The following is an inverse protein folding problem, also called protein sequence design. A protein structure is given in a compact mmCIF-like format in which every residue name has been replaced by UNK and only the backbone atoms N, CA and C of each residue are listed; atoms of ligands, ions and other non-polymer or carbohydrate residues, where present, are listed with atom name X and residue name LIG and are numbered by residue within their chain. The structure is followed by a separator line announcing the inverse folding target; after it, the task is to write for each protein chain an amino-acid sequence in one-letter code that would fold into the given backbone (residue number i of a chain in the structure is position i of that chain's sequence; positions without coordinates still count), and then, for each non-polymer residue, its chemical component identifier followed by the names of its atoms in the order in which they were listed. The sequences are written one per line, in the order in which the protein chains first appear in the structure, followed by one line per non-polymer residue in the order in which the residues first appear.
data_IF_907850753535
#
_entry.id   IF_907850753535
#
_cell.length_a   1.000
_cell.length_b   1.000
_cell.length_c   1.000
_cell.angle_alpha   90.00
_cell.angle_beta   90.00
_cell.angle_gamma   90.00
#
_symmetry.space_group_name_H-M   'P 1'
#
loop_
_entity.id
_entity.type
_entity.pdbx_description
1 polymer ?
#
# COMPACT_ATOMS: atom_id res chain seq x y z
N UNK A 1 2.41 18.27 -16.29
CA UNK A 1 3.39 17.40 -15.83
C UNK A 1 3.17 15.66 -16.70
N UNK A 2 3.47 15.08 -17.23
CA UNK A 2 3.12 13.70 -18.23
C UNK A 2 2.76 13.08 -16.94
N UNK A 3 1.77 12.18 -16.97
CA UNK A 3 1.41 11.07 -16.15
C UNK A 3 2.80 10.54 -15.55
N UNK A 4 3.06 10.00 -17.14
CA UNK A 4 4.77 8.99 -16.95
C UNK A 4 5.50 9.78 -15.99
N UNK A 5 6.03 11.05 -15.99
CA UNK A 5 6.84 11.86 -15.07
C UNK A 5 5.90 11.37 -12.87
N UNK A 6 4.85 11.95 -13.39
CA UNK A 6 3.93 11.22 -11.74
C UNK A 6 4.39 10.21 -11.78
N UNK A 7 4.25 9.39 -12.62
CA UNK A 7 4.13 7.85 -11.92
C UNK A 7 5.65 7.28 -11.47
N UNK A 8 6.38 8.13 -11.75
CA UNK A 8 8.23 7.84 -11.63
C UNK A 8 8.30 8.39 -10.51
N UNK A 9 7.86 9.71 -9.56
CA UNK A 9 7.69 10.31 -8.61
C UNK A 9 6.71 9.57 -7.45
N UNK A 10 5.61 8.79 -8.18
CA UNK A 10 5.04 7.64 -7.13
C UNK A 10 5.71 6.48 -7.21
N UNK A 11 6.58 5.91 -7.75
CA UNK A 11 7.26 5.31 -8.30
C UNK A 11 8.63 5.06 -6.16
N UNK A 12 9.22 6.28 -6.89
CA UNK A 12 10.55 6.46 -6.14
C UNK A 12 9.52 6.95 -4.37
N UNK A 13 8.27 7.61 -4.23
CA UNK A 13 8.07 7.64 -2.94
C UNK A 13 7.80 6.18 -2.23
N UNK A 14 7.61 5.39 -3.09
CA UNK A 14 7.10 3.71 -3.02
C UNK A 14 8.74 3.28 -2.07
N UNK A 15 9.44 3.34 -3.35
CA UNK A 15 10.80 2.74 -2.81
C UNK A 15 11.14 3.64 -1.50
N UNK A 16 11.03 4.74 -1.27
CA UNK A 16 11.82 5.90 0.02
C UNK A 16 10.90 5.23 0.97
N UNK A 17 9.73 4.67 1.05
CA UNK A 17 8.43 3.74 2.08
C UNK A 17 9.35 2.58 2.42
N UNK A 18 9.53 1.89 1.29
CA UNK A 18 9.81 0.25 1.56
C UNK A 18 11.20 0.41 2.20
N UNK A 19 12.20 1.31 1.40
CA UNK A 19 13.52 1.60 2.66
C UNK A 19 13.56 2.48 3.94
N UNK A 20 13.21 2.99 4.16
CA UNK A 20 13.32 3.85 5.49
C UNK A 20 12.11 2.64 6.52
N UNK A 21 11.00 2.27 6.17
CA UNK A 21 10.77 1.33 6.56
C UNK A 21 11.74 -0.13 7.25
N UNK A 22 12.32 -0.62 6.44
CA UNK A 22 13.33 -1.47 6.87
C UNK A 22 14.49 -0.92 7.76
N UNK A 23 14.58 0.58 7.68
CA UNK A 23 15.72 0.98 8.82
C UNK A 23 14.43 1.28 9.78
N UNK A 24 13.49 1.53 9.80
CA UNK A 24 12.68 1.60 11.44
C UNK A 24 13.03 0.20 11.84
N UNK A 25 12.13 -0.84 10.81
CA UNK A 25 12.39 -2.07 11.79
C UNK A 25 13.73 -2.39 12.17
N UNK A 26 14.90 -1.96 11.94
CA UNK A 26 16.15 -2.42 12.43
C UNK A 26 16.39 -1.91 13.42
N UNK A 27 15.92 -0.76 13.58
CA UNK A 27 16.39 -0.06 14.83
C UNK A 27 15.43 0.04 15.97
N UNK A 28 13.92 -0.56 15.50
CA UNK A 28 12.69 -0.71 16.45
C UNK A 28 13.35 -2.27 17.11
N UNK A 29 14.08 -2.82 17.17
CA UNK A 29 14.15 -4.65 17.48
C UNK A 29 14.86 -4.28 18.61
N UNK A 30 14.82 -4.21 19.25
CA UNK A 30 14.88 -4.45 20.57
C UNK A 30 14.59 -5.37 21.66
N UNK A 31 13.11 -5.54 20.63
CA UNK A 31 11.66 -6.87 21.59
C UNK A 31 11.87 -8.00 20.54
N UNK A 32 11.27 -8.89 21.24
CA UNK A 32 10.26 -9.53 19.97
C UNK A 32 9.12 -8.48 19.91
N UNK A 33 8.65 -8.65 18.30
CA UNK A 33 8.10 -8.09 17.53
C UNK A 33 6.77 -8.59 17.57
N UNK A 34 5.86 -8.08 17.79
CA UNK A 34 4.14 -8.46 18.00
C UNK A 34 3.50 -8.56 16.75
N UNK A 35 2.32 -9.73 16.60
CA UNK A 35 2.11 -10.31 15.58
C UNK A 35 1.42 -8.62 14.54
N UNK A 36 0.73 -8.23 15.09
CA UNK A 36 0.41 -6.79 14.46
C UNK A 36 1.84 -6.24 13.86
N UNK A 37 2.71 -6.10 14.55
CA UNK A 37 4.26 -5.31 13.94
C UNK A 37 4.40 -5.61 12.75
N UNK A 38 4.49 -7.02 12.76
CA UNK A 38 5.20 -7.93 11.75
C UNK A 38 4.40 -7.91 10.90
N UNK A 39 3.05 -8.17 10.93
CA UNK A 39 1.68 -8.27 9.91
C UNK A 39 1.88 -6.42 8.94
N UNK A 40 2.01 -5.26 10.19
CA UNK A 40 2.09 -3.77 9.70
C UNK A 40 3.03 -3.84 9.09
N UNK A 41 4.27 -4.07 8.90
CA UNK A 41 5.86 -4.11 8.11
C UNK A 41 5.34 -4.54 7.61
N UNK A 42 5.03 -6.25 7.03
CA UNK A 42 4.63 -6.47 6.28
C UNK A 42 3.79 -6.58 4.95
N UNK A 43 2.64 -5.64 5.51
CA UNK A 43 2.03 -4.94 4.41
C UNK A 43 2.06 -3.75 3.91
N UNK A 44 2.61 -2.99 4.48
CA UNK A 44 3.50 -1.54 3.77
C UNK A 44 4.75 -1.62 3.14
N UNK A 45 5.57 -2.77 3.06
CA UNK A 45 6.51 -3.04 2.31
C UNK A 45 6.07 -4.26 1.27
N UNK A 46 5.20 -4.74 1.14
CA UNK A 46 4.21 -5.19 0.15
C UNK A 46 3.13 -4.18 -0.82
N UNK A 47 2.95 -3.66 -0.18
CA UNK A 47 2.07 -2.01 -1.34
C UNK A 47 3.08 -1.63 -1.74
N UNK A 48 4.02 -1.19 -0.58
CA UNK A 48 5.51 -0.08 -1.75
C UNK A 48 5.74 -1.08 -2.97
N UNK A 49 6.31 -2.29 -2.82
CA UNK A 49 6.36 -2.53 -3.88
C UNK A 49 5.41 -2.83 -4.77
N UNK A 50 4.51 -3.27 -4.92
CA UNK A 50 3.02 -3.17 -5.89
C UNK A 50 3.02 -1.73 -6.05
N UNK A 51 3.42 -0.37 -5.89
CA UNK A 51 3.08 0.75 -5.94
C UNK A 51 4.19 0.74 -7.11
N UNK A 52 5.39 0.47 -7.02
CA UNK A 52 6.59 0.72 -7.72
C UNK A 52 6.46 -0.37 -9.24
N UNK A 53 5.97 -1.25 -8.85
CA UNK A 53 5.45 -2.54 -10.09
C UNK A 53 4.78 -1.83 -10.78
N UNK A 54 3.65 -1.39 -10.44
CA UNK A 54 2.74 -1.10 -11.10
C UNK A 54 2.65 0.50 -11.69
N UNK A 55 3.26 1.41 -10.88
CA UNK A 55 3.60 2.31 -11.55
C UNK A 55 4.60 2.33 -13.02
N UNK A 56 5.45 1.61 -12.81
CA UNK A 56 6.36 1.08 -14.59
C UNK A 56 5.48 0.41 -14.83
N UNK A 57 4.35 0.11 -14.76
CA UNK A 57 3.60 -1.28 -15.77
C UNK A 57 3.09 -0.71 -17.20
N UNK A 58 2.40 0.31 -17.10
CA UNK A 58 1.84 1.43 -18.23
C UNK A 58 3.36 2.10 -19.39
N UNK A 59 4.37 2.29 -18.73
CA UNK A 59 5.27 2.42 -19.56
C UNK A 59 6.66 1.13 -20.20
N UNK A 60 6.38 0.27 -19.18
CA UNK A 60 6.83 -0.91 -19.86
C UNK A 60 5.87 -1.55 -20.75
N UNK A 61 4.66 -1.49 -20.89
CA UNK A 61 3.62 -1.16 -21.83
C UNK A 61 4.03 -1.09 -22.96
N UNK A 62 4.03 0.52 -22.95
CA UNK A 62 4.28 1.22 -23.69
C UNK A 62 5.00 1.07 -24.94
N UNK A 63 6.40 0.44 -24.21
CA UNK A 63 7.69 0.23 -25.18
C UNK A 63 7.28 -1.01 -26.34
N UNK A 64 6.16 -2.25 -25.73
CA UNK A 64 5.72 -3.00 -27.06
C UNK A 64 5.15 -2.32 -28.55
N UNK A 65 4.80 -0.82 -28.49
CA UNK A 65 4.09 -0.40 -29.26
C UNK A 65 2.69 -0.77 -29.54
N UNK A 66 2.30 -1.28 -28.01
CA UNK A 66 0.75 -1.20 -27.68
C UNK A 66 -0.09 0.74 -28.10
N UNK A 67 -1.32 0.07 -28.29
CA UNK A 67 -1.88 1.54 -28.33
C UNK A 67 -2.26 1.98 -27.08
N UNK A 68 -2.58 3.49 -26.80
CA UNK A 68 -2.10 3.95 -25.44
C UNK A 68 -3.47 4.04 -24.55
N UNK A 69 -5.10 3.39 -25.14
CA UNK A 69 -6.07 3.09 -24.77
C UNK A 69 -5.78 1.44 -24.17
N UNK A 70 -4.63 0.48 -25.25
CA UNK A 70 -4.75 -0.99 -24.72
C UNK A 70 -3.65 -0.87 -23.51
N UNK A 71 -2.97 0.08 -23.69
CA UNK A 71 -1.79 0.13 -22.51
C UNK A 71 -3.08 0.20 -20.63
N UNK A 72 -3.48 1.64 -20.70
CA UNK A 72 -4.16 1.58 -19.25
C UNK A 72 -5.38 0.78 -19.36
N UNK A 73 -5.57 -0.07 -20.46
CA UNK A 73 -7.12 -1.26 -19.59
C UNK A 73 -6.01 -2.52 -19.21
N UNK A 74 -5.05 -2.37 -20.06
CA UNK A 74 -4.16 -4.06 -19.68
C UNK A 74 -3.43 -3.64 -18.16
N UNK A 75 -3.05 -2.35 -18.09
CA UNK A 75 -2.40 -2.00 -16.68
C UNK A 75 -3.41 -1.98 -15.85
N UNK A 76 -4.95 -0.85 -16.18
CA UNK A 76 -6.05 -1.16 -15.41
C UNK A 76 -6.39 -2.59 -14.63
N UNK A 77 -6.35 -3.01 -15.64
CA UNK A 77 -6.95 -4.86 -15.32
C UNK A 77 -6.01 -5.57 -14.48
N UNK A 78 -4.67 -5.64 -14.77
CA UNK A 78 -3.55 -6.05 -13.67
C UNK A 78 -3.81 -5.76 -12.36
N UNK A 79 -3.57 -4.41 -12.21
CA UNK A 79 -3.93 -3.47 -10.96
C UNK A 79 -5.32 -3.79 -10.47
N UNK A 80 -6.30 -4.33 -10.73
CA UNK A 80 -7.48 -4.27 -10.20
C UNK A 80 -7.46 -5.82 -9.89
N UNK A 81 -6.69 -6.86 -10.21
CA UNK A 81 -6.42 -8.52 -9.97
C UNK A 81 -5.60 -8.37 -8.99
N UNK A 82 -4.91 -7.58 -8.75
CA UNK A 82 -3.47 -7.74 -7.63
C UNK A 82 -4.19 -6.93 -6.57
N UNK A 83 -4.95 -5.96 -6.65
CA UNK A 83 -5.89 -5.28 -5.08
C UNK A 83 -6.60 -6.18 -5.30
N UNK A 84 -7.04 -7.28 -5.61
CA UNK A 84 -8.50 -7.89 -5.65
C UNK A 84 -7.68 -9.27 -4.77
N UNK A 85 -6.74 -10.09 -5.10
CA UNK A 85 -5.78 -10.79 -4.50
C UNK A 85 -5.58 -10.69 -3.13
N UNK A 86 -5.27 -9.19 -2.83
CA UNK A 86 -4.35 -8.51 -1.93
C UNK A 86 -5.55 -8.06 -0.83
N UNK A 87 -7.13 -7.92 -1.12
CA UNK A 87 -7.75 -7.77 -0.49
C UNK A 87 -8.12 -9.23 0.67
N UNK A 88 -8.44 -9.96 -0.42
CA UNK A 88 -9.08 -11.52 0.26
C UNK A 88 -7.69 -11.67 0.65
N UNK A 89 -6.93 -11.94 0.52
CA UNK A 89 -5.95 -12.69 1.62
C UNK A 89 -5.78 -11.93 2.73
N UNK A 90 -5.81 -10.39 2.81
CA UNK A 90 -5.57 -9.31 3.92
C UNK A 90 -6.80 -9.81 4.65
N UNK A 91 -7.77 -9.33 3.99
CA UNK A 91 -9.22 -9.56 4.80
C UNK A 91 -9.36 -10.98 5.91
N UNK A 92 -9.12 -12.11 5.13
CA UNK A 92 -8.44 -13.48 6.38
C UNK A 92 -8.02 -13.21 7.07
N UNK A 93 -6.71 -13.13 6.51
CA UNK A 93 -5.67 -12.57 8.12
C UNK A 93 -6.29 -11.62 8.81
N UNK A 94 -6.90 -10.34 8.44
CA UNK A 94 -7.22 -9.29 9.77
C UNK A 94 -8.56 -9.99 10.42
N UNK A 95 -8.95 -10.91 9.79
CA UNK A 95 -10.55 -11.56 10.58
C UNK A 95 -9.87 -12.47 11.93
N UNK A 96 -8.93 -13.08 11.34
CA UNK A 96 -7.99 -14.49 12.52
C UNK A 96 -7.25 -13.39 13.51
N UNK A 97 -6.50 -12.14 13.37
CA UNK A 97 -5.86 -11.20 14.36
C UNK A 97 -7.19 -10.62 15.14
N UNK A 98 -8.06 -10.06 14.70
CA UNK A 98 -9.33 -9.64 15.16
C UNK A 98 -9.91 -10.75 16.33
N UNK A 99 -9.60 -11.95 16.00
CA UNK A 99 -10.21 -12.79 16.79
C UNK A 99 -9.49 -13.30 18.27
N UNK A 100 -8.35 -13.16 18.21
CA UNK A 100 -6.85 -13.51 18.85
C UNK A 100 -6.58 -12.83 20.27
N UNK A 101 -6.78 -11.36 20.22
CA UNK A 101 -6.20 -10.75 21.28
C UNK A 101 -7.61 -9.59 21.34
N UNK A 102 -7.42 -8.58 22.75
CA UNK A 102 -8.81 -8.05 22.33
C UNK A 102 -7.92 -6.85 21.58
N UNK A 103 -8.03 -6.73 19.89
CA UNK A 103 -7.78 -6.54 19.40
C UNK A 103 -7.56 -4.62 19.46
N UNK A 104 -5.97 -4.63 19.66
CA UNK A 104 -5.80 -2.75 19.87
C UNK A 104 -6.93 -2.43 18.99
N UNK A 105 -7.64 -1.20 19.25
CA UNK A 105 -8.20 -0.07 19.06
C UNK A 105 -7.97 0.81 17.23
N UNK A 106 -6.31 0.65 17.46
CA UNK A 106 -5.72 1.39 16.56
C UNK A 106 -5.60 0.48 15.14
N UNK A 107 -5.34 -1.03 15.51
CA UNK A 107 -5.42 -2.28 14.41
C UNK A 107 -6.56 -2.26 13.53
N UNK A 108 -7.94 -2.08 14.66
CA UNK A 108 -9.30 -2.07 14.16
C UNK A 108 -9.83 -0.78 12.65
N UNK A 109 -8.92 0.48 13.42
CA UNK A 109 -9.03 1.56 12.57
C UNK A 109 -8.53 2.19 11.51
N UNK A 110 -7.04 1.40 12.11
CA UNK A 110 -6.20 1.03 10.46
C UNK A 110 -6.53 0.31 9.81
N UNK A 111 -7.05 -1.20 10.08
CA UNK A 111 -7.25 -2.18 8.99
C UNK A 111 -8.62 -1.77 8.34
N UNK A 112 -9.80 -1.15 9.34
CA UNK A 112 -10.79 -0.81 8.25
C UNK A 112 -10.58 0.30 7.58
N UNK A 113 -10.07 1.47 7.76
CA UNK A 113 -9.15 2.19 6.84
C UNK A 113 -8.79 1.76 5.37
N UNK A 114 -7.86 0.64 5.79
CA UNK A 114 -7.33 0.24 4.45
C UNK A 114 -7.95 -0.14 3.32
N UNK A 115 -8.89 -1.10 4.36
CA UNK A 115 -10.15 -1.79 3.72
C UNK A 115 -11.24 -0.91 2.86
N UNK A 116 -11.40 0.27 3.19
CA UNK A 116 -12.07 1.15 2.89
C UNK A 116 -11.42 1.73 1.42
N UNK A 117 -9.97 2.51 1.69
CA UNK A 117 -9.90 2.74 0.67
C UNK A 117 -9.34 1.81 -0.45
N UNK A 118 -8.84 0.24 -0.66
CA UNK A 118 -8.86 -0.29 -1.38
C UNK A 118 -10.27 -0.82 -1.77
N UNK A 119 -11.41 -0.41 -1.26
CA UNK A 119 -12.67 -0.67 -1.77
C UNK A 119 -12.88 0.77 -2.90
N UNK A 120 -12.43 1.42 -2.57
CA UNK A 120 -12.04 2.95 -3.35
C UNK A 120 -11.83 2.63 -4.71
N UNK A 121 -10.41 2.08 -4.61
CA UNK A 121 -9.54 2.00 -5.50
C UNK A 121 -10.46 0.68 -6.75
N UNK A 122 -10.92 0.01 -6.12
CA UNK A 122 -11.32 -1.07 -7.06
C UNK A 122 -12.68 -0.27 -7.45
N UNK A 123 -13.29 0.25 -6.88
CA UNK A 123 -14.39 1.13 -7.67
C UNK A 123 -14.01 1.87 -8.96
N UNK A 124 -12.91 2.88 -8.55
CA UNK A 124 -12.40 3.85 -9.63
C UNK A 124 -12.09 3.26 -10.85
N UNK A 125 -11.10 1.79 -10.96
CA UNK A 125 -10.72 0.86 -11.58
C UNK A 125 -11.85 0.71 -12.54
N UNK A 126 -12.60 0.22 -11.99
CA UNK A 126 -13.89 -0.61 -12.31
C UNK A 126 -14.45 0.13 -13.25
N UNK A 127 -14.77 1.58 -12.81
CA UNK A 127 -15.60 2.37 -13.57
C UNK A 127 -14.62 2.82 -14.88
N UNK A 128 -13.24 2.72 -14.70
CA UNK A 128 -12.16 3.37 -15.68
C UNK A 128 -12.72 2.45 -17.08
N UNK A 129 -12.72 1.07 -16.27
CA UNK A 129 -12.57 0.08 -17.26
C UNK A 129 -13.88 0.06 -17.90
N UNK A 130 -14.91 0.03 -17.43
CA UNK A 130 -16.27 0.15 -17.99
C UNK A 130 -16.43 1.52 -18.94
N UNK A 131 -15.46 2.49 -19.16
CA UNK A 131 -15.46 3.60 -19.88
C UNK A 131 -16.34 4.97 -19.71
N UNK A 132 -16.90 4.46 -18.36
CA UNK A 132 -17.47 5.96 -17.95
C UNK A 132 -16.48 7.08 -17.52
N UNK A 133 -15.68 6.93 -16.81
CA UNK A 133 -14.17 7.34 -16.95
C UNK A 133 -12.72 7.44 -17.59
N UNK A 134 -12.19 8.59 -17.48
CA UNK A 134 -10.73 8.67 -17.94
C UNK A 134 -10.31 7.16 -17.57
N UNK A 135 -9.66 6.40 -18.15
CA UNK A 135 -8.55 5.18 -17.43
C UNK A 135 -7.78 5.61 -16.65
N UNK A 136 -7.19 6.40 -17.73
CA UNK A 136 -5.42 6.97 -17.30
C UNK A 136 -5.80 7.55 -15.58
N UNK A 137 -6.94 8.05 -15.52
CA UNK A 137 -7.03 9.33 -14.32
C UNK A 137 -7.55 8.28 -13.13
N UNK A 138 -8.72 7.03 -13.30
CA UNK A 138 -8.63 6.36 -12.60
C UNK A 138 -7.39 5.33 -12.15
N UNK A 139 -6.34 5.01 -12.87
CA UNK A 139 -5.42 4.08 -12.81
C UNK A 139 -4.12 5.02 -11.81
N UNK A 140 -4.13 6.35 -11.62
CA UNK A 140 -2.97 6.90 -11.51
C UNK A 140 -3.73 7.31 -9.68
N UNK A 141 -4.95 7.84 -9.56
CA UNK A 141 -5.60 7.94 -8.34
C UNK A 141 -5.76 6.58 -7.22
N UNK A 142 -5.68 5.75 -7.83
CA UNK A 142 -5.68 4.69 -7.30
C UNK A 142 -4.17 3.91 -6.82
N UNK A 143 -3.49 4.16 -7.29
CA UNK A 143 -1.25 4.17 -7.25
C UNK A 143 -1.87 5.57 -5.70
N UNK A 144 -1.99 6.53 -6.06
CA UNK A 144 -2.11 7.19 -4.77
C UNK A 144 -2.52 6.88 -3.77
N UNK A 145 -3.67 5.84 -3.75
CA UNK A 145 -4.45 5.69 -2.32
C UNK A 145 -3.92 3.97 -2.04
N UNK A 146 -3.08 3.42 -2.84
CA UNK A 146 -2.05 2.66 -2.16
C UNK A 146 -1.25 3.05 -1.22
N UNK A 147 -0.34 4.41 -2.14
CA UNK A 147 0.65 4.96 -1.70
C UNK A 147 0.53 5.81 -0.57
N UNK A 148 -0.59 6.23 -0.42
CA UNK A 148 -1.36 6.72 1.17
C UNK A 148 -1.80 5.89 1.90
N UNK A 149 -2.46 4.51 1.81
CA UNK A 149 -2.16 3.21 2.46
C UNK A 149 -0.74 3.00 3.04
N UNK A 150 0.13 2.89 2.59
CA UNK A 150 1.41 2.50 3.06
C UNK A 150 2.16 3.77 3.73
N UNK A 151 2.11 5.22 3.57
CA UNK A 151 2.25 6.21 4.38
C UNK A 151 1.43 5.88 5.62
N UNK A 152 0.83 5.65 5.75
CA UNK A 152 -0.43 5.52 6.94
C UNK A 152 0.21 4.12 8.10
N UNK A 153 0.73 3.19 7.33
CA UNK A 153 1.29 2.15 7.74
C UNK A 153 2.43 2.61 8.30
N UNK A 154 3.31 3.31 7.01
CA UNK A 154 4.55 3.67 7.77
C UNK A 154 4.81 4.85 9.36
N UNK A 155 3.83 5.55 9.35
CA UNK A 155 3.43 6.45 10.02
C UNK A 155 3.29 6.08 11.82
N UNK A 156 2.18 4.77 11.87
CA UNK A 156 1.80 3.88 12.81
C UNK A 156 2.88 3.39 13.18
N UNK A 157 3.93 2.25 12.13
CA UNK A 157 4.89 1.61 12.75
C UNK A 157 6.12 2.62 13.39
N UNK A 158 6.50 3.69 12.69
CA UNK A 158 7.35 4.97 12.98
C UNK A 158 7.13 5.52 14.47
N UNK A 159 5.68 5.77 14.81
CA UNK A 159 5.16 6.11 15.79
C UNK A 159 5.55 5.26 17.17
N UNK A 160 4.99 3.47 16.98
CA UNK A 160 5.15 2.69 18.15
C UNK A 160 6.47 2.51 17.95
N UNK A 161 7.38 2.78 17.14
CA UNK A 161 8.84 1.70 17.49
C UNK A 161 9.61 3.74 17.88
N UNK A 162 8.84 4.47 18.18
CA UNK A 162 9.31 5.88 19.11
C UNK A 162 8.73 5.45 20.67
N UNK A 163 7.55 5.48 20.66
CA UNK A 163 7.40 4.65 22.37
C UNK A 163 7.79 3.87 22.62
N UNK A 164 7.91 2.75 22.26
CA UNK A 164 8.70 1.93 22.90
C UNK A 164 9.77 1.84 23.35
N UNK A 165 10.76 3.10 22.69
CA UNK A 165 12.43 3.82 22.92
C UNK A 165 12.19 4.81 23.98
N UNK A 166 10.53 5.25 24.27
CA UNK A 166 10.98 6.39 25.23
C UNK A 166 10.91 5.35 26.48
N UNK A 167 10.01 4.53 26.63
CA UNK A 167 9.83 3.61 27.82
C UNK A 167 11.20 2.91 28.15
N UNK A 168 12.23 2.85 27.32
CA UNK A 168 13.27 2.36 28.23
C UNK A 168 14.12 3.36 28.43
N UNK A 169 13.93 4.58 28.65
CA UNK A 169 14.43 5.67 29.25
C UNK A 169 14.28 6.79 30.05
N UNK A 170 12.85 5.76 30.60
CA UNK A 170 12.42 6.30 32.17
C UNK A 170 13.07 5.08 33.91
N UNK A 171 13.93 4.26 33.36
CA UNK A 171 14.70 3.52 34.19
C UNK A 171 15.86 3.91 34.85
N UNK A 172 16.43 5.27 34.30
CA UNK A 172 17.99 5.87 34.95
C UNK A 172 17.80 6.80 35.70
#
# INVERSE_FOLDING_TARGET
MNSSDLLIQLAEIAVAFAGFSGVVAALGSKNVWSTVAVFRFQNLLLISIMCVFLSLLPQALSFYGLQERDVWKVASSVMLVVILIFMFQRGFKLMNLLNLEPADQLLRIVGTAIYLLSVLSVTALSLGLAEYRPIEATYVSSIIVLLFVSALQFAVLTLTAIQSGRQVGQWH
#
